data_IF_600307076380
#
_entry.id   IF_600307076380
#
_cell.length_a   1.000
_cell.length_b   1.000
_cell.length_c   1.000
_cell.angle_alpha   90.00
_cell.angle_beta   90.00
_cell.angle_gamma   90.00
#
_symmetry.space_group_name_H-M   'P 1'
#
loop_
_entity.id
_entity.type
_entity.pdbx_description
1 polymer ?
#
# COMPACT_ATOMS: atom_id res chain seq x y z
N UNK A 1 34.23 -25.18 -78.74
CA UNK A 1 33.34 -25.92 -78.92
C UNK A 1 33.11 -26.76 -78.00
N UNK A 2 32.10 -26.25 -76.64
CA UNK A 2 30.69 -27.10 -77.37
C UNK A 2 30.48 -28.45 -76.65
N UNK A 3 29.95 -28.84 -75.45
CA UNK A 3 28.47 -28.44 -74.63
C UNK A 3 28.20 -29.04 -73.34
N UNK A 4 27.70 -28.36 -72.44
CA UNK A 4 26.51 -28.60 -71.28
C UNK A 4 26.28 -29.56 -70.75
N UNK A 5 25.56 -29.87 -69.48
CA UNK A 5 24.49 -30.18 -69.03
C UNK A 5 24.92 -30.24 -67.43
N UNK A 6 24.14 -29.33 -66.56
CA UNK A 6 22.74 -29.44 -65.99
C UNK A 6 22.29 -30.37 -65.30
N UNK A 7 22.27 -30.30 -64.11
CA UNK A 7 20.81 -29.42 -63.16
C UNK A 7 20.45 -30.17 -61.64
N UNK A 8 20.76 -29.91 -60.97
CA UNK A 8 20.46 -30.65 -59.42
C UNK A 8 19.33 -31.16 -59.05
N UNK A 9 18.70 -32.45 -59.15
CA UNK A 9 17.19 -32.58 -58.99
C UNK A 9 17.06 -31.99 -56.92
N UNK A 10 16.27 -32.02 -56.66
CA UNK A 10 15.47 -31.34 -55.23
C UNK A 10 14.87 -32.28 -54.53
N UNK A 11 15.18 -31.93 -52.94
CA UNK A 11 14.62 -32.75 -51.81
C UNK A 11 13.55 -31.63 -51.43
N UNK A 12 12.40 -32.30 -51.93
CA UNK A 12 11.08 -31.63 -50.85
C UNK A 12 11.08 -31.37 -49.40
N UNK A 13 11.22 -30.16 -49.28
CA UNK A 13 11.27 -29.41 -47.55
C UNK A 13 9.97 -29.76 -46.60
N UNK A 14 9.67 -30.28 -46.01
CA UNK A 14 8.66 -30.47 -45.04
C UNK A 14 8.39 -29.12 -44.46
N UNK A 15 7.43 -28.75 -44.55
CA UNK A 15 6.76 -26.75 -44.08
C UNK A 15 5.90 -27.70 -42.98
N UNK A 16 6.07 -27.72 -41.62
CA UNK A 16 5.58 -27.58 -40.29
C UNK A 16 5.39 -26.24 -39.95
N UNK A 17 4.28 -25.55 -40.24
CA UNK A 17 3.79 -24.34 -39.52
C UNK A 17 3.17 -24.44 -38.03
N UNK A 18 4.74 -24.12 -37.13
CA UNK A 18 4.51 -23.98 -35.84
C UNK A 18 3.61 -22.61 -35.56
N UNK A 19 2.18 -22.69 -35.58
CA UNK A 19 1.61 -21.09 -35.30
C UNK A 19 1.94 -20.91 -33.81
N UNK A 20 2.44 -19.61 -34.42
CA UNK A 20 2.75 -18.79 -32.82
C UNK A 20 1.43 -18.61 -32.10
N UNK A 21 1.05 -19.13 -31.02
CA UNK A 21 -0.24 -18.25 -30.48
C UNK A 21 0.27 -17.21 -30.21
N UNK A 22 -0.46 -16.31 -31.05
CA UNK A 22 -0.74 -14.70 -30.29
C UNK A 22 -1.04 -14.66 -28.70
N UNK A 23 0.27 -14.93 -28.26
CA UNK A 23 -0.06 -14.03 -26.21
C UNK A 23 -0.68 -12.36 -26.60
N UNK A 24 -1.96 -12.38 -25.68
CA UNK A 24 -2.68 -11.25 -25.56
C UNK A 24 -1.30 -9.96 -25.90
N UNK A 25 -2.07 -8.81 -26.32
CA UNK A 25 -1.52 -7.75 -26.21
C UNK A 25 -1.11 -6.90 -24.94
N UNK A 26 0.21 -7.48 -24.42
CA UNK A 26 0.58 -6.59 -23.36
C UNK A 26 1.01 -5.06 -23.43
N UNK A 27 0.05 -4.35 -22.56
CA UNK A 27 0.00 -2.51 -23.01
C UNK A 27 2.02 -2.33 -23.26
N UNK A 28 2.05 -1.66 -24.00
CA UNK A 28 3.05 -1.19 -24.04
C UNK A 28 3.93 -0.68 -22.72
N UNK A 29 5.41 -1.23 -22.28
CA UNK A 29 5.52 -0.65 -20.77
C UNK A 29 5.12 1.59 -21.08
N UNK A 30 5.42 1.81 -21.99
CA UNK A 30 5.04 3.64 -22.60
C UNK A 30 3.58 3.62 -21.90
N UNK A 31 2.10 2.66 -22.58
CA UNK A 31 1.14 3.12 -22.52
C UNK A 31 1.02 2.78 -20.62
N UNK A 32 2.18 1.66 -20.20
CA UNK A 32 2.21 1.45 -18.44
C UNK A 32 2.77 3.06 -17.87
N UNK A 33 3.65 3.43 -18.30
CA UNK A 33 4.28 4.73 -17.77
C UNK A 33 3.52 6.12 -18.06
N UNK A 34 2.64 5.78 -18.84
CA UNK A 34 1.60 7.10 -19.26
C UNK A 34 0.31 7.06 -18.05
N UNK A 35 -0.03 6.11 -17.88
CA UNK A 35 -1.35 5.58 -17.17
C UNK A 35 -0.71 6.11 -15.50
N UNK A 36 0.14 5.72 -15.51
CA UNK A 36 1.11 6.22 -14.04
C UNK A 36 1.28 7.96 -13.80
N UNK A 37 1.58 8.58 -15.07
CA UNK A 37 1.74 9.62 -14.74
C UNK A 37 0.78 11.03 -14.50
N UNK A 38 -0.23 10.36 -15.55
CA UNK A 38 -1.50 11.39 -16.23
C UNK A 38 -2.45 11.06 -15.47
N UNK A 39 -2.78 10.47 -14.30
CA UNK A 39 -4.28 10.24 -14.07
C UNK A 39 -4.46 11.19 -12.81
N UNK A 40 -5.26 12.18 -12.53
CA UNK A 40 -5.59 13.11 -11.37
C UNK A 40 -5.57 12.12 -10.45
N UNK A 41 -5.23 12.10 -9.24
CA UNK A 41 -5.09 11.34 -8.19
C UNK A 41 -6.60 11.98 -7.21
N UNK A 42 -7.62 11.50 -7.45
CA UNK A 42 -8.70 11.75 -6.91
C UNK A 42 -8.67 11.16 -5.38
N UNK A 43 -9.12 12.07 -4.59
CA UNK A 43 -8.95 12.26 -2.69
C UNK A 43 -10.68 12.01 -2.47
N UNK A 44 -11.25 10.80 -2.02
CA UNK A 44 -12.29 10.51 -2.01
C UNK A 44 -12.50 11.26 -0.20
N UNK A 45 -13.40 12.19 -0.28
CA UNK A 45 -14.06 12.26 1.27
C UNK A 45 -14.92 12.25 1.87
N UNK A 46 -15.35 11.26 2.71
CA UNK A 46 -15.88 10.69 3.46
C UNK A 46 -16.79 11.17 4.24
N UNK A 47 -17.60 11.27 4.62
CA UNK A 47 -18.77 11.70 5.75
C UNK A 47 -19.97 11.15 6.30
N UNK A 48 -19.77 10.09 7.01
CA UNK A 48 -20.76 9.71 7.54
C UNK A 48 -20.97 9.56 8.93
N UNK A 49 -21.99 9.75 9.85
CA UNK A 49 -22.27 9.72 11.01
C UNK A 49 -21.13 9.18 12.00
N UNK A 50 -20.80 7.91 11.96
CA UNK A 50 -20.21 6.92 13.01
C UNK A 50 -18.53 6.60 12.33
N UNK A 51 -17.78 7.67 11.38
CA UNK A 51 -16.67 7.29 11.34
C UNK A 51 -16.02 7.82 12.42
N UNK A 52 -14.97 6.84 12.57
CA UNK A 52 -13.72 7.44 13.90
C UNK A 52 -12.56 7.66 12.89
N UNK A 53 -12.16 7.76 11.71
CA UNK A 53 -11.32 8.44 10.72
C UNK A 53 -11.52 8.30 9.32
N UNK A 54 -11.51 9.75 8.97
CA UNK A 54 -11.32 9.77 7.14
C UNK A 54 -10.32 10.16 7.05
N UNK A 55 -9.43 9.67 5.54
CA UNK A 55 -8.37 10.53 5.25
C UNK A 55 -7.83 9.67 4.14
N UNK A 56 -6.44 9.65 3.61
CA UNK A 56 -5.84 9.24 2.51
C UNK A 56 -4.01 9.67 2.79
N UNK A 57 -3.39 9.33 2.04
CA UNK A 57 -1.97 9.39 1.91
C UNK A 57 -1.45 9.85 -0.12
N UNK A 58 -0.68 9.55 0.21
CA UNK A 58 0.02 10.31 -1.33
C UNK A 58 0.40 9.14 -2.12
N UNK A 59 -0.35 7.81 -1.99
CA UNK A 59 -0.56 6.99 -3.21
C UNK A 59 -1.55 7.03 -4.29
N UNK A 60 -2.89 7.89 -3.74
CA UNK A 60 -4.03 7.52 -3.78
C UNK A 60 -5.25 7.16 -2.62
N UNK A 61 -4.46 5.80 -2.34
CA UNK A 61 -5.38 5.80 -1.49
C UNK A 61 -6.12 6.51 -0.92
N UNK A 62 -7.45 6.48 -0.38
CA UNK A 62 -8.54 7.32 0.74
C UNK A 62 -9.51 6.17 1.07
N UNK A 63 -9.58 6.17 2.15
CA UNK A 63 -10.28 5.76 2.43
C UNK A 63 -11.03 6.20 4.24
N UNK A 64 -12.48 5.50 4.64
CA UNK A 64 -12.45 5.77 6.25
C UNK A 64 -12.63 4.86 6.96
N UNK A 65 -12.96 4.94 8.46
CA UNK A 65 -12.63 3.87 9.53
C UNK A 65 -13.87 4.01 10.10
N UNK A 66 -14.50 3.11 10.36
CA UNK A 66 -15.78 2.59 11.61
C UNK A 66 -15.53 1.44 12.67
N UNK A 67 -15.75 1.43 13.35
CA UNK A 67 -16.33 0.38 14.10
C UNK A 67 -17.53 -0.71 13.50
N UNK A 68 -17.41 -1.91 13.19
CA UNK A 68 -17.97 -2.81 13.18
C UNK A 68 -19.15 -2.95 14.03
N UNK A 69 -20.44 -3.46 13.14
CA UNK A 69 -21.92 -3.52 14.07
C UNK A 69 -21.73 -4.63 15.72
N UNK A 70 -20.78 -5.43 15.05
CA UNK A 70 -20.72 -6.39 15.93
C UNK A 70 -19.67 -6.37 17.15
N UNK A 71 -18.66 -5.10 16.60
CA UNK A 71 -17.62 -5.05 17.59
C UNK A 71 -17.93 -4.82 19.24
N UNK A 72 -16.56 -6.07 19.69
CA UNK A 72 -16.55 -5.94 21.33
C UNK A 72 -15.88 -5.24 22.11
N UNK A 73 -15.72 -5.02 23.32
CA UNK A 73 -14.77 -4.24 23.82
C UNK A 73 -13.32 -5.51 23.90
N UNK A 74 -13.68 -6.75 23.92
CA UNK A 74 -13.06 -7.63 23.38
C UNK A 74 -12.28 -8.31 22.81
N UNK A 75 -12.93 -8.23 21.76
CA UNK A 75 -12.69 -7.97 20.20
C UNK A 75 -13.01 -6.51 19.50
N UNK A 76 -11.84 -5.36 19.55
CA UNK A 76 -12.50 -4.43 18.87
C UNK A 76 -12.34 -4.75 17.32
N UNK A 77 -13.19 -4.33 16.57
CA UNK A 77 -13.29 -5.06 15.25
C UNK A 77 -13.39 -3.65 14.38
N UNK A 78 -12.79 -3.24 13.42
CA UNK A 78 -12.88 -2.28 12.68
C UNK A 78 -12.98 -2.53 10.94
N UNK A 79 -13.96 -1.76 10.28
CA UNK A 79 -14.25 -1.60 8.65
C UNK A 79 -13.34 -0.65 8.36
N UNK A 80 -12.37 -0.72 7.94
CA UNK A 80 -11.63 0.20 6.47
C UNK A 80 -12.39 0.05 5.19
N UNK A 81 -12.77 1.64 4.52
CA UNK A 81 -13.51 1.17 3.17
C UNK A 81 -13.23 2.08 2.28
N UNK A 82 -13.24 2.13 0.71
CA UNK A 82 -12.70 3.15 0.14
C UNK A 82 -12.16 2.82 -1.23
N UNK A 83 -11.10 3.81 -1.44
CA UNK A 83 -10.65 3.39 -2.70
C UNK A 83 -8.87 3.62 -2.80
N UNK A 84 -8.21 2.14 -3.26
CA UNK A 84 -7.02 2.06 -3.52
C UNK A 84 -5.99 2.85 -4.59
N UNK A 85 -4.47 2.77 -3.92
CA UNK A 85 -3.94 3.57 -5.30
C UNK A 85 -4.39 3.33 -6.73
N UNK A 86 -4.71 2.66 -6.89
CA UNK A 86 -5.23 2.21 -8.53
C UNK A 86 -6.82 2.95 -8.80
N UNK A 87 -6.95 3.12 -7.63
CA UNK A 87 -8.86 3.72 -8.25
C UNK A 87 -9.78 2.60 -7.81
N UNK A 88 -9.12 1.48 -7.12
CA UNK A 88 -10.25 0.19 -7.48
C UNK A 88 -11.15 0.67 -5.64
N UNK A 89 -12.01 -0.05 -5.45
CA UNK A 89 -12.88 0.24 -4.18
C UNK A 89 -12.42 -0.93 -3.43
N UNK A 90 -12.29 -0.92 -1.78
CA UNK A 90 -11.85 -2.27 -0.85
C UNK A 90 -12.84 -1.85 0.06
N UNK A 91 -12.87 -2.88 0.80
CA UNK A 91 -13.37 -3.14 2.28
C UNK A 91 -12.38 -4.25 2.70
N UNK A 92 -12.36 -3.33 4.14
CA UNK A 92 -11.61 -4.48 5.09
C UNK A 92 -11.61 -4.49 6.51
N UNK A 93 -11.96 -6.05 7.03
CA UNK A 93 -12.12 -5.91 8.40
C UNK A 93 -10.94 -6.00 9.12
N UNK A 94 -10.84 -5.70 10.27
CA UNK A 94 -9.42 -5.41 11.06
C UNK A 94 -9.60 -5.65 12.49
N UNK A 95 -9.24 -7.01 12.80
CA UNK A 95 -9.39 -6.92 14.32
C UNK A 95 -7.98 -6.29 14.95
N UNK A 96 -8.64 -5.75 16.03
CA UNK A 96 -7.57 -4.70 16.72
C UNK A 96 -6.10 -5.59 17.46
N UNK A 97 -6.97 -6.24 18.08
CA UNK A 97 -6.26 -7.64 18.78
C UNK A 97 -5.30 -8.58 17.98
N UNK A 98 -5.41 -8.79 16.65
CA UNK A 98 -4.67 -9.20 15.84
C UNK A 98 -3.42 -8.02 15.36
N UNK A 99 -3.49 -7.02 15.25
CA UNK A 99 -2.78 -6.18 14.80
C UNK A 99 -1.47 -6.50 15.38
N UNK A 100 -0.49 -6.55 14.61
CA UNK A 100 0.79 -6.92 14.63
C UNK A 100 1.85 -5.18 14.39
N UNK A 101 2.52 -4.55 14.85
CA UNK A 101 2.93 -3.38 14.08
C UNK A 101 4.38 -3.71 13.63
N UNK A 102 4.69 -5.02 13.83
CA UNK A 102 6.49 -5.34 13.29
C UNK A 102 6.12 -5.93 11.83
N UNK A 103 4.72 -5.95 11.39
CA UNK A 103 4.10 -6.32 9.85
C UNK A 103 2.55 -5.96 9.72
N UNK A 104 2.63 -4.94 9.60
CA UNK A 104 1.48 -4.17 9.56
C UNK A 104 1.13 -3.48 7.93
N UNK A 105 0.07 -3.25 7.44
CA UNK A 105 -0.24 -2.53 6.42
C UNK A 105 -0.41 -0.48 7.21
N UNK A 106 -0.44 0.76 6.11
CA UNK A 106 -0.60 1.67 6.84
C UNK A 106 -2.18 1.65 7.36
N UNK A 107 -3.33 0.71 6.63
CA UNK A 107 -4.49 0.85 7.11
C UNK A 107 -4.63 0.12 8.22
N UNK A 108 -4.51 -0.83 8.50
CA UNK A 108 -4.12 -1.79 10.10
C UNK A 108 -3.40 -0.76 11.31
N UNK A 109 -2.40 -0.27 10.93
CA UNK A 109 -1.83 0.70 11.73
C UNK A 109 -2.65 2.29 12.06
N UNK A 110 -3.47 2.98 10.76
CA UNK A 110 -4.24 3.68 11.16
C UNK A 110 -5.43 3.46 12.38
N UNK A 111 -6.12 1.97 11.77
CA UNK A 111 -6.79 1.54 12.80
C UNK A 111 -6.57 1.59 14.10
N UNK A 112 -5.40 1.11 14.30
CA UNK A 112 -5.05 0.83 15.95
C UNK A 112 -4.47 2.29 16.45
N UNK A 113 -4.27 3.24 15.80
CA UNK A 113 -4.17 4.62 15.83
C UNK A 113 -5.54 5.39 16.29
N UNK A 114 -6.52 5.20 15.84
CA UNK A 114 -7.56 5.57 16.00
C UNK A 114 -8.35 5.08 16.89
N UNK A 115 -8.31 4.00 17.43
CA UNK A 115 -8.37 3.00 18.33
C UNK A 115 -8.15 3.22 19.84
N UNK A 116 -6.64 3.34 19.45
CA UNK A 116 -5.88 3.97 20.63
C UNK A 116 -5.75 5.37 20.95
N UNK A 117 -6.65 5.80 20.20
CA UNK A 117 -6.59 7.77 20.19
C UNK A 117 -5.57 7.98 20.37
N UNK A 118 -4.23 7.48 20.03
CA UNK A 118 -2.88 7.89 20.38
C UNK A 118 -2.34 9.66 19.97
N UNK A 119 -2.15 10.25 20.58
CA UNK A 119 -2.41 11.92 20.89
C UNK A 119 -1.33 12.77 19.50
N UNK A 120 -2.04 13.31 18.42
CA UNK A 120 -1.76 14.30 17.55
C UNK A 120 -0.82 15.00 17.69
N UNK A 121 0.32 15.48 17.54
CA UNK A 121 0.57 16.66 17.56
C UNK A 121 0.58 17.43 16.09
N UNK A 122 -0.09 18.90 16.62
CA UNK A 122 -0.91 20.14 15.94
C UNK A 122 -1.37 19.29 14.77
N UNK A 123 -2.16 18.28 14.94
CA UNK A 123 -3.11 17.54 13.68
C UNK A 123 -2.03 16.95 12.88
N UNK A 124 -0.85 16.24 13.00
CA UNK A 124 -0.23 15.66 12.45
C UNK A 124 -0.72 13.88 12.68
N UNK A 125 -0.03 12.92 12.00
CA UNK A 125 -0.42 11.89 12.33
C UNK A 125 0.43 11.13 13.21
N UNK A 126 0.62 10.66 14.25
CA UNK A 126 1.48 9.68 14.86
C UNK A 126 2.38 8.86 14.42
N UNK A 127 1.58 7.88 13.05
CA UNK A 127 2.81 7.52 12.49
C UNK A 127 3.84 8.34 11.78
N UNK A 128 4.51 7.58 11.42
CA UNK A 128 6.07 7.94 11.03
C UNK A 128 5.68 8.15 9.16
N UNK A 129 6.53 9.72 8.70
CA UNK A 129 6.07 9.86 7.20
C UNK A 129 6.28 8.89 6.33
N UNK A 130 7.16 8.37 6.15
CA UNK A 130 7.11 6.98 5.31
C UNK A 130 6.07 6.77 4.96
N UNK A 131 5.00 6.31 5.97
CA UNK A 131 4.31 5.70 5.81
C UNK A 131 2.65 5.91 5.10
N UNK A 132 2.88 7.53 4.49
CA UNK A 132 2.36 8.21 3.43
C UNK A 132 2.75 7.57 1.76
N UNK A 133 3.65 6.68 2.26
CA UNK A 133 3.89 6.62 0.26
C UNK A 133 3.60 5.51 0.68
N UNK A 134 3.11 4.10 1.44
CA UNK A 134 2.51 3.01 1.43
C UNK A 134 1.20 2.78 0.79
N UNK A 135 1.28 1.60 -0.09
CA UNK A 135 -0.21 0.92 -0.56
C UNK A 135 -0.94 0.78 0.08
N UNK A 136 -2.13 0.05 -0.34
CA UNK A 136 -3.32 -0.35 0.70
C UNK A 136 -2.88 -1.62 1.01
N UNK A 137 -1.81 -2.37 0.90
CA UNK A 137 -1.61 -4.20 0.93
C UNK A 137 0.22 -3.90 1.44
N UNK A 138 0.88 -3.18 0.95
CA UNK A 138 2.43 -2.86 1.74
C UNK A 138 2.59 -3.29 3.01
N UNK A 139 2.97 -3.90 3.43
CA UNK A 139 3.57 -4.57 4.88
C UNK A 139 4.90 -3.87 5.33
N UNK A 140 5.06 -3.57 6.27
CA UNK A 140 6.43 -3.27 6.74
C UNK A 140 6.33 -3.45 8.35
N UNK A 141 7.44 -3.41 8.75
CA UNK A 141 8.08 -2.85 10.76
C UNK A 141 8.08 -1.52 11.05
N UNK A 142 6.36 -1.03 11.39
CA UNK A 142 6.69 0.34 11.62
C UNK A 142 7.55 0.57 12.73
N UNK A 143 8.31 0.07 13.92
CA UNK A 143 8.77 -0.43 14.98
C UNK A 143 9.93 0.33 14.71
N UNK A 144 10.49 -0.26 13.04
CA UNK A 144 11.69 0.30 12.75
C UNK A 144 11.60 1.45 12.02
N UNK A 145 10.45 1.80 11.28
CA UNK A 145 10.16 2.91 10.51
C UNK A 145 10.08 4.32 11.54
N UNK A 146 9.75 4.46 12.50
CA UNK A 146 9.92 4.92 14.01
C UNK A 146 11.32 5.27 14.37
N UNK A 147 12.15 4.10 14.41
CA UNK A 147 13.41 4.41 14.82
C UNK A 147 14.32 5.12 13.92
N UNK A 148 14.01 4.64 12.39
CA UNK A 148 14.50 5.30 11.14
C UNK A 148 14.06 7.12 11.65
N UNK A 149 12.65 7.25 11.81
CA UNK A 149 12.24 8.79 11.91
C UNK A 149 12.85 9.30 12.88
N UNK A 150 12.65 8.44 13.98
CA UNK A 150 13.77 9.36 15.26
C UNK A 150 15.00 10.07 14.75
N UNK A 151 15.65 9.11 14.37
CA UNK A 151 17.30 9.29 14.09
C UNK A 151 17.55 10.14 13.29
N UNK A 152 16.49 10.09 11.99
CA UNK A 152 16.33 11.42 11.09
C UNK A 152 16.14 12.79 11.77
N UNK A 153 14.89 12.79 13.12
CA UNK A 153 14.48 14.01 13.12
C UNK A 153 15.51 14.50 14.38
N UNK A 154 16.44 13.80 15.10
CA UNK A 154 17.65 14.06 15.52
C UNK A 154 18.70 14.37 15.02
N UNK A 155 19.16 13.80 13.95
CA UNK A 155 19.96 14.33 12.85
C UNK A 155 19.76 15.75 12.17
N UNK A 156 18.13 16.23 12.31
CA UNK A 156 18.19 17.48 11.77
C UNK A 156 17.74 18.45 12.75
N UNK A 157 18.57 18.14 13.96
CA UNK A 157 18.03 18.56 15.23
C UNK A 157 16.33 19.33 15.83
N UNK A 158 15.45 18.74 15.27
CA UNK A 158 14.32 18.17 15.32
C UNK A 158 13.92 17.57 16.29
N UNK A 159 14.37 18.39 17.58
CA UNK A 159 14.54 17.54 19.09
C UNK A 159 12.68 17.41 19.54
N UNK A 160 11.62 18.22 19.48
CA UNK A 160 10.43 18.24 19.95
C UNK A 160 9.96 17.00 18.69
N UNK A 161 10.10 16.85 17.29
CA UNK A 161 9.28 15.94 16.60
C UNK A 161 10.12 14.58 16.91
N UNK A 162 11.53 14.29 17.35
CA UNK A 162 12.03 13.02 17.19
C UNK A 162 11.48 12.65 18.60
N UNK A 163 11.40 13.71 20.00
CA UNK A 163 10.42 13.39 21.28
C UNK A 163 9.04 12.30 20.90
N UNK A 164 8.26 13.12 20.48
CA UNK A 164 6.81 12.76 19.97
C UNK A 164 6.79 11.90 19.13
N UNK A 165 7.45 11.06 18.14
CA UNK A 165 8.07 9.82 17.67
C UNK A 165 8.31 8.99 18.70
N UNK A 166 9.29 9.44 19.64
CA UNK A 166 9.60 8.42 20.79
C UNK A 166 8.03 7.91 21.34
N UNK A 167 7.35 9.19 21.90
CA UNK A 167 6.31 9.01 22.44
C UNK A 167 4.85 7.69 21.87
N UNK A 168 5.07 8.08 20.65
CA UNK A 168 3.91 7.48 19.21
C UNK A 168 4.35 5.67 19.25
N UNK A 169 5.69 5.83 19.22
CA UNK A 169 6.49 4.17 19.53
C UNK A 169 5.71 3.79 20.39
N UNK A 170 6.27 4.27 21.05
CA UNK A 170 6.19 3.23 22.60
C UNK A 170 4.63 3.21 23.22
N UNK A 171 3.63 3.92 22.80
CA UNK A 171 2.37 4.12 22.80
C UNK A 171 1.86 2.71 21.75
N UNK A 172 2.77 2.45 20.83
CA UNK A 172 2.54 0.64 20.14
C UNK A 172 3.10 -0.27 20.86
N UNK A 173 4.38 0.09 21.54
CA UNK A 173 5.66 -0.64 22.05
C UNK A 173 4.58 -1.18 23.03
N UNK A 174 3.58 -0.97 23.67
CA UNK A 174 2.85 -1.10 25.18
C UNK A 174 1.82 -2.00 24.30
N UNK A 175 0.78 -1.45 23.47
CA UNK A 175 0.31 -2.38 22.95
C UNK A 175 0.27 -3.97 22.68
N UNK A 176 1.81 -4.13 22.13
CA UNK A 176 2.22 -4.98 21.32
C UNK A 176 2.34 -5.95 22.73
N UNK A 177 2.83 -5.56 23.70
CA UNK A 177 3.02 -6.39 25.11
C UNK A 177 2.44 -6.63 26.07
N UNK A 178 1.30 -5.90 25.95
CA UNK A 178 -0.17 -6.32 26.90
C UNK A 178 -0.68 -7.69 26.32
N UNK A 179 -0.81 -8.41 25.56
CA UNK A 179 -1.03 -9.24 25.11
C UNK A 179 -0.58 -10.96 25.83
#
# INVERSE_FOLDING_TARGET
>A
MNINGIGTAGYPAWQGARRTQQNAAGKSFAAQVNNVAGTPKVYNIFSDEDMIWTGGNGTGLSYYLKYAEDSTEDDPTIIAKGVDENGDEFEKTIHINEVNPKSATVVEMRALEAHMGVKKLGGFTSLPMEAGAMGLNDRTDFMDMFQKQIGDMKLLSQKKTAAYYQYSMQAYWDFMNKK
#
